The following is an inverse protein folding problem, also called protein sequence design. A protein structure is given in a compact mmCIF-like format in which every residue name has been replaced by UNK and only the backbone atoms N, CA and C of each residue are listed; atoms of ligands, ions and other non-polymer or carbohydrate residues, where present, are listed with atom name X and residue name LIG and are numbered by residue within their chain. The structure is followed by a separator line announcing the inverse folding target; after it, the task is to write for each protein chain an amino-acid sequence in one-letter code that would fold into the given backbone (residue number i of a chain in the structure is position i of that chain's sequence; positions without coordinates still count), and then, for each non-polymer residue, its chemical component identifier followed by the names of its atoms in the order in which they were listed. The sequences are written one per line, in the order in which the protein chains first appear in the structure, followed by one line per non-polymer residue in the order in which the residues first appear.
data_IF_471714656418
#
_entry.id   IF_471714656418
#
_cell.length_a   1.000
_cell.length_b   1.000
_cell.length_c   1.000
_cell.angle_alpha   90.00
_cell.angle_beta   90.00
_cell.angle_gamma   90.00
#
_symmetry.space_group_name_H-M   'P 1'
#
loop_
_entity.id
_entity.type
_entity.pdbx_description
1 polymer ?
#
# COMPACT_ATOMS: atom_id res chain seq x y z
N UNK A 1 8.69 2.76 -45.59
CA UNK A 1 8.81 2.77 -44.13
C UNK A 1 10.02 1.84 -43.83
N UNK A 2 10.87 2.50 -43.82
CA UNK A 2 12.45 2.14 -43.74
C UNK A 2 12.43 2.20 -42.02
N UNK A 3 12.57 1.24 -41.46
CA UNK A 3 12.76 1.11 -39.93
C UNK A 3 14.09 1.14 -39.86
N UNK A 4 13.98 2.58 -39.64
CA UNK A 4 15.31 2.98 -39.05
C UNK A 4 16.13 1.93 -38.04
N UNK A 5 16.96 0.74 -38.18
CA UNK A 5 17.49 0.03 -37.87
C UNK A 5 19.03 0.61 -36.78
N UNK A 6 17.89 1.08 -35.52
CA UNK A 6 19.15 1.74 -34.80
C UNK A 6 20.40 1.32 -34.87
N UNK A 7 21.68 1.90 -34.70
CA UNK A 7 23.00 1.18 -34.15
C UNK A 7 22.87 0.31 -33.24
N UNK A 8 23.56 -1.02 -33.40
CA UNK A 8 23.68 -1.39 -32.20
C UNK A 8 24.11 -0.74 -31.23
N UNK A 9 23.08 -0.50 -29.93
CA UNK A 9 23.41 0.22 -28.66
C UNK A 9 24.73 -0.69 -28.31
N UNK A 10 25.95 0.03 -27.71
CA UNK A 10 26.50 -0.90 -27.07
C UNK A 10 26.26 -1.48 -25.57
N UNK A 11 27.40 -2.32 -25.39
CA UNK A 11 27.01 -3.31 -24.21
C UNK A 11 26.76 -2.10 -23.52
N UNK A 12 28.30 -1.29 -23.27
CA UNK A 12 28.00 0.05 -22.03
C UNK A 12 26.29 0.48 -21.54
N UNK A 13 26.24 1.30 -23.32
CA UNK A 13 25.16 1.95 -23.21
C UNK A 13 23.54 1.26 -22.60
N UNK A 14 23.61 -0.06 -22.75
CA UNK A 14 22.50 -0.69 -22.22
C UNK A 14 22.52 -1.61 -20.97
N UNK A 15 23.90 -1.54 -20.34
CA UNK A 15 24.09 -1.31 -18.72
C UNK A 15 23.78 -0.35 -18.19
N UNK A 16 24.46 0.79 -18.48
CA UNK A 16 23.97 2.18 -18.15
C UNK A 16 22.54 2.66 -17.86
N UNK A 17 22.14 2.36 -19.31
CA UNK A 17 20.49 2.42 -18.80
C UNK A 17 19.76 1.37 -18.11
N UNK A 18 20.28 0.51 -17.73
CA UNK A 18 19.43 -0.92 -16.80
C UNK A 18 19.90 -0.09 -15.10
N UNK A 19 21.46 0.06 -15.67
CA UNK A 19 21.37 1.03 -13.67
C UNK A 19 20.89 2.19 -13.42
N UNK A 20 20.39 2.98 -14.41
CA UNK A 20 19.80 4.28 -14.07
C UNK A 20 18.22 3.31 -13.76
N UNK A 21 18.11 2.92 -14.57
CA UNK A 21 16.50 2.19 -14.13
C UNK A 21 16.03 1.79 -13.19
N UNK A 22 17.18 0.62 -12.74
CA UNK A 22 17.20 0.69 -11.29
C UNK A 22 17.42 0.97 -10.38
N UNK A 23 18.14 2.30 -10.32
CA UNK A 23 17.91 3.26 -9.51
C UNK A 23 16.82 4.33 -9.15
N UNK A 24 16.59 4.43 -10.27
CA UNK A 24 15.05 5.20 -10.06
C UNK A 24 14.32 3.96 -9.84
N UNK A 25 14.21 3.17 -9.84
CA UNK A 25 12.96 1.99 -8.60
C UNK A 25 13.45 1.80 -7.61
N UNK A 26 14.60 1.94 -7.10
CA UNK A 26 14.74 1.92 -5.68
C UNK A 26 14.47 3.35 -4.93
N UNK A 27 14.66 4.52 -5.58
CA UNK A 27 14.31 5.57 -5.17
C UNK A 27 12.89 6.16 -5.20
N UNK A 28 11.65 5.20 -6.18
CA UNK A 28 10.22 5.04 -6.17
C UNK A 28 10.19 3.68 -4.64
N UNK A 29 10.67 2.68 -4.69
CA UNK A 29 10.63 1.98 -3.40
C UNK A 29 10.31 2.48 -1.89
N UNK A 30 11.71 3.45 -2.18
CA UNK A 30 12.37 4.54 -0.81
C UNK A 30 11.15 5.38 -0.14
N UNK A 31 10.47 6.09 -1.44
CA UNK A 31 9.26 6.86 -1.08
C UNK A 31 7.83 6.53 -0.77
N UNK A 32 7.98 4.97 -1.48
CA UNK A 32 6.48 4.38 -1.03
C UNK A 32 6.70 3.40 0.51
N UNK A 33 7.79 3.45 0.62
CA UNK A 33 8.04 3.49 2.60
C UNK A 33 8.05 4.12 3.05
N UNK A 34 8.68 5.61 2.63
CA UNK A 34 7.96 6.61 3.63
C UNK A 34 6.93 6.92 3.09
N UNK A 35 5.68 7.15 2.18
CA UNK A 35 4.19 7.17 2.42
C UNK A 35 4.01 6.11 3.65
N UNK A 36 3.98 4.61 3.33
CA UNK A 36 3.61 3.85 4.43
C UNK A 36 4.46 3.97 5.60
N UNK A 37 5.02 4.47 5.57
CA UNK A 37 5.55 5.47 7.28
C UNK A 37 4.36 6.02 7.69
N UNK A 38 4.37 7.35 7.19
CA UNK A 38 3.31 8.28 6.87
C UNK A 38 1.95 8.38 7.45
N UNK A 39 1.56 6.93 6.35
CA UNK A 39 0.07 6.36 7.05
C UNK A 39 0.05 5.61 8.04
N UNK A 40 1.03 5.62 9.19
CA UNK A 40 0.80 4.43 10.61
C UNK A 40 0.69 6.05 11.08
N UNK A 41 1.66 6.85 10.84
CA UNK A 41 0.88 8.23 11.68
C UNK A 41 -0.48 8.76 11.25
N UNK A 42 -0.66 8.81 10.38
CA UNK A 42 -2.05 9.38 10.08
C UNK A 42 -3.65 8.42 10.91
N UNK A 43 -3.12 6.88 10.52
CA UNK A 43 -4.13 6.45 11.07
C UNK A 43 -3.61 6.31 12.85
N UNK A 44 -3.07 6.38 13.12
CA UNK A 44 -2.89 6.92 14.78
C UNK A 44 -3.27 8.28 15.53
N UNK A 45 -3.42 9.28 14.27
CA UNK A 45 -3.84 10.42 14.65
C UNK A 45 -5.22 10.71 14.00
N UNK A 46 -6.36 9.27 13.69
CA UNK A 46 -7.74 9.13 13.47
C UNK A 46 -7.51 10.16 12.18
N UNK A 47 -6.69 10.43 11.34
CA UNK A 47 -7.02 11.97 10.71
C UNK A 47 -7.56 11.28 8.85
N UNK A 48 -8.35 11.07 8.82
CA UNK A 48 -8.69 10.43 7.25
C UNK A 48 -8.92 10.95 6.25
N UNK A 49 -8.91 12.26 6.32
CA UNK A 49 -8.89 13.13 5.37
C UNK A 49 -7.28 13.19 5.07
N UNK A 50 -6.20 13.47 5.35
CA UNK A 50 -4.35 12.88 5.29
C UNK A 50 -4.53 11.45 4.77
N UNK A 51 -4.83 10.15 5.34
CA UNK A 51 -5.30 9.14 5.32
C UNK A 51 -5.62 8.59 3.10
N UNK A 52 -7.03 9.46 3.15
CA UNK A 52 -7.12 9.22 1.70
C UNK A 52 -5.92 10.06 0.54
N UNK A 53 -5.64 11.19 1.16
CA UNK A 53 -4.30 12.25 0.49
C UNK A 53 -3.37 10.93 0.12
N UNK A 54 -3.04 10.40 1.15
CA UNK A 54 -1.71 9.86 1.30
C UNK A 54 -1.80 8.03 0.57
N UNK A 55 -3.00 7.59 0.22
CA UNK A 55 -3.40 6.30 -0.28
C UNK A 55 -3.50 6.99 -1.92
N UNK A 56 -3.71 7.93 -2.74
CA UNK A 56 -3.62 8.54 -4.24
C UNK A 56 -2.44 9.03 -3.80
N UNK A 57 -1.62 9.39 -3.47
CA UNK A 57 -0.09 9.17 -3.80
C UNK A 57 0.96 8.13 -3.59
N UNK A 58 0.48 6.95 -2.80
CA UNK A 58 0.89 5.34 -3.03
C UNK A 58 0.30 4.96 -4.62
N UNK A 59 -0.90 5.25 -4.54
CA UNK A 59 -1.32 4.66 -6.19
C UNK A 59 -0.16 5.20 -7.25
N UNK A 60 -0.52 6.44 -7.30
CA UNK A 60 0.52 7.19 -8.09
C UNK A 60 1.86 6.36 -8.30
N UNK A 61 2.87 6.48 -6.99
CA UNK A 61 4.06 5.91 -7.27
C UNK A 61 4.03 4.26 -7.42
N UNK A 62 3.15 3.47 -6.87
CA UNK A 62 3.02 2.21 -7.61
C UNK A 62 2.55 1.90 -9.43
N UNK A 63 2.00 2.18 -9.75
CA UNK A 63 2.14 2.94 -11.12
C UNK A 63 3.11 3.02 -11.40
N UNK A 64 3.86 4.51 -11.23
CA UNK A 64 5.20 4.49 -11.65
C UNK A 64 5.73 3.16 -12.02
N UNK A 65 6.45 2.74 -10.36
CA UNK A 65 7.31 1.54 -10.61
C UNK A 65 6.63 0.12 -11.28
N UNK A 66 5.20 -0.03 -11.41
CA UNK A 66 5.15 -0.89 -12.36
C UNK A 66 5.44 -0.77 -13.98
N UNK A 67 5.12 0.76 -14.41
CA UNK A 67 5.96 0.77 -15.28
C UNK A 67 7.55 1.44 -15.99
N UNK A 68 8.00 1.33 -14.78
CA UNK A 68 9.75 1.22 -14.30
C UNK A 68 9.66 -0.16 -15.04
N UNK A 69 9.33 -1.18 -13.97
CA UNK A 69 9.56 -2.51 -13.91
C UNK A 69 9.00 -3.61 -15.18
N UNK A 70 8.28 -3.05 -15.81
CA UNK A 70 7.84 -3.43 -17.92
C UNK A 70 8.57 -2.94 -18.28
N UNK A 71 9.39 -1.60 -18.39
CA UNK A 71 10.51 -1.28 -19.12
C UNK A 71 11.88 -1.51 -18.87
N UNK A 72 12.23 -2.25 -17.72
CA UNK A 72 13.16 -3.06 -16.97
C UNK A 72 13.25 -4.46 -17.58
N UNK A 73 12.13 -5.06 -18.11
CA UNK A 73 12.26 -6.38 -19.03
C UNK A 73 12.84 -6.99 -19.90
N UNK A 74 13.34 -5.83 -20.52
CA UNK A 74 14.43 -6.21 -21.87
C UNK A 74 15.88 -6.45 -21.64
N UNK A 75 15.87 -5.16 -20.76
CA UNK A 75 17.39 -5.05 -20.36
C UNK A 75 17.73 -6.27 -19.56
N UNK A 76 16.62 -6.42 -18.43
CA UNK A 76 16.81 -7.38 -17.27
C UNK A 76 17.67 -9.00 -18.43
N UNK A 77 17.07 -9.61 -19.57
CA UNK A 77 16.98 -10.71 -20.59
C UNK A 77 18.20 -10.23 -21.18
N UNK A 78 18.72 -8.67 -21.49
CA UNK A 78 19.65 -8.55 -21.95
C UNK A 78 21.11 -8.73 -21.23
N UNK A 79 20.81 -8.09 -19.60
CA UNK A 79 21.98 -8.49 -18.45
C UNK A 79 22.58 -9.71 -18.39
N UNK A 80 21.26 -10.79 -18.25
CA UNK A 80 21.64 -12.28 -17.85
C UNK A 80 22.32 -12.73 -19.42
N UNK A 81 21.84 -12.28 -20.36
CA UNK A 81 22.58 -12.75 -21.93
C UNK A 81 24.57 -12.85 -21.63
N UNK A 82 24.65 -11.14 -21.37
CA UNK A 82 25.82 -10.81 -21.36
C UNK A 82 26.61 -10.58 -20.03
N UNK A 83 26.51 -10.84 -19.05
CA UNK A 83 27.00 -10.51 -17.73
C UNK A 83 28.35 -11.37 -17.37
N UNK A 84 28.48 -12.02 -18.07
CA UNK A 84 30.06 -12.44 -18.38
C UNK A 84 30.86 -11.36 -19.04
N UNK A 85 30.59 -10.75 -20.38
CA UNK A 85 31.25 -9.64 -20.99
C UNK A 85 31.62 -8.52 -20.06
N UNK A 86 30.73 -8.25 -18.88
CA UNK A 86 31.09 -6.91 -18.25
C UNK A 86 31.85 -7.18 -17.28
N UNK A 87 32.46 -5.96 -16.80
CA UNK A 87 33.53 -6.31 -16.01
C UNK A 87 32.68 -6.41 -14.56
N UNK A 88 34.03 -6.86 -13.29
CA UNK A 88 33.04 -7.45 -12.19
C UNK A 88 32.55 -6.52 -11.29
N UNK A 89 33.58 -5.09 -11.42
CA UNK A 89 32.97 -4.25 -10.78
C UNK A 89 31.27 -3.73 -10.86
N UNK A 90 31.08 -3.71 -11.93
CA UNK A 90 30.08 -2.99 -12.70
C UNK A 90 28.65 -4.55 -12.19
N UNK A 91 28.76 -5.88 -12.44
CA UNK A 91 28.24 -6.18 -11.68
C UNK A 91 28.11 -6.63 -10.46
N UNK A 92 28.98 -5.97 -9.36
CA UNK A 92 28.91 -6.20 -8.08
C UNK A 92 27.91 -4.64 -7.53
N UNK A 93 28.01 -3.50 -8.41
CA UNK A 93 27.06 -2.82 -8.21
C UNK A 93 25.61 -2.53 -8.35
N UNK A 94 25.43 -3.39 -9.21
CA UNK A 94 24.14 -3.48 -10.17
C UNK A 94 23.52 -5.04 -9.19
N UNK A 95 24.10 -5.47 -8.22
CA UNK A 95 23.78 -6.63 -7.48
C UNK A 95 22.96 -5.91 -5.98
N UNK A 96 24.59 -4.41 -5.85
CA UNK A 96 24.05 -3.63 -4.57
C UNK A 96 22.82 -3.10 -4.70
N UNK A 97 22.37 -2.44 -6.12
CA UNK A 97 21.39 -2.04 -6.13
C UNK A 97 20.13 -2.60 -5.86
N UNK A 98 20.04 -3.90 -6.33
CA UNK A 98 19.32 -5.27 -6.45
C UNK A 98 18.89 -5.10 -5.11
N UNK A 99 19.65 -5.84 -4.43
CA UNK A 99 19.82 -5.83 -2.69
C UNK A 99 19.03 -5.34 -1.93
N UNK A 100 19.40 -3.97 -2.40
CA UNK A 100 18.63 -2.42 -1.80
C UNK A 100 17.51 -2.17 -2.21
N UNK A 101 16.98 -2.66 -3.20
CA UNK A 101 15.43 -2.67 -3.38
C UNK A 101 14.90 -3.81 -3.15
N UNK A 102 15.89 -4.84 -2.72
CA UNK A 102 14.77 -6.20 -2.10
C UNK A 102 14.74 -5.88 -0.11
N UNK A 103 15.92 -5.48 0.57
CA UNK A 103 15.54 -4.82 1.57
C UNK A 103 14.47 -3.98 1.79
N UNK A 104 14.90 -2.88 0.79
CA UNK A 104 13.55 -1.87 0.99
C UNK A 104 11.93 -2.62 0.63
N UNK A 105 12.07 -3.67 0.12
CA UNK A 105 10.83 -4.34 -0.32
C UNK A 105 10.25 -5.21 1.32
N UNK A 106 11.16 -5.82 1.77
CA UNK A 106 10.67 -6.75 2.95
C UNK A 106 10.25 -5.33 4.12
N UNK A 107 11.08 -4.61 3.93
CA UNK A 107 10.69 -3.72 4.90
C UNK A 107 9.22 -3.03 5.00
N UNK A 108 9.01 -2.84 3.76
CA UNK A 108 7.43 -2.11 3.30
C UNK A 108 6.35 -3.19 3.48
N UNK A 109 6.91 -4.36 3.11
CA UNK A 109 5.84 -5.86 3.29
C UNK A 109 5.44 -6.01 4.94
N UNK A 110 6.45 -5.80 6.01
CA UNK A 110 6.24 -6.30 7.00
C UNK A 110 5.71 -4.76 7.67
N UNK A 111 5.50 -3.48 7.18
CA UNK A 111 5.30 -2.59 7.60
C UNK A 111 3.82 -2.78 7.24
N UNK A 112 3.38 -3.03 6.26
CA UNK A 112 2.27 -2.92 5.29
C UNK A 112 1.50 -3.76 6.04
N UNK A 113 2.10 -5.20 6.35
CA UNK A 113 1.13 -6.50 7.05
C UNK A 113 0.88 -5.17 8.57
N UNK A 114 1.68 -4.80 8.90
CA UNK A 114 1.66 -4.33 10.46
C UNK A 114 0.38 -3.51 10.67
N UNK A 115 0.01 -2.24 9.86
CA UNK A 115 -0.83 -1.67 9.66
C UNK A 115 -2.07 -1.96 9.10
N UNK A 116 -2.06 -3.00 7.87
CA UNK A 116 -3.51 -4.03 7.55
C UNK A 116 -4.43 -4.36 9.42
N UNK A 117 -2.98 -5.12 9.71
CA UNK A 117 -3.33 -5.77 10.97
C UNK A 117 -4.31 -4.89 12.31
N UNK A 118 -3.10 -3.45 11.94
CA UNK A 118 -4.26 -2.16 13.42
C UNK A 118 -5.53 -1.95 12.97
N UNK A 119 -5.37 -1.70 11.25
CA UNK A 119 -6.75 -1.01 10.75
C UNK A 119 -8.04 -2.65 11.18
N UNK A 120 -7.16 -3.06 11.06
CA UNK A 120 -8.50 -4.45 11.07
C UNK A 120 -8.99 -4.46 12.91
N UNK A 121 -8.10 -4.31 13.68
CA UNK A 121 -8.80 -4.39 15.06
C UNK A 121 -9.16 -3.07 15.64
N UNK A 122 -9.07 -1.92 14.73
CA UNK A 122 -9.80 -0.78 15.07
C UNK A 122 -11.07 -0.70 14.27
N UNK A 123 -11.18 -1.45 13.26
CA UNK A 123 -12.81 -1.67 12.61
C UNK A 123 -13.44 -2.56 13.45
N UNK A 124 -12.66 -3.99 14.49
CA UNK A 124 -13.09 -4.71 15.09
C UNK A 124 -14.04 -3.63 16.58
N UNK A 125 -13.30 -3.38 17.04
CA UNK A 125 -13.54 -2.31 18.17
C UNK A 125 -14.45 -1.28 17.53
N UNK A 126 -14.77 -0.42 16.93
CA UNK A 126 -15.39 0.63 16.16
C UNK A 126 -17.06 -0.48 15.80
N UNK A 127 -17.05 -1.67 15.20
CA UNK A 127 -18.17 -2.38 15.33
C UNK A 127 -18.75 -2.65 16.34
N UNK A 128 -18.38 -3.50 17.21
CA UNK A 128 -18.84 -3.54 19.39
C UNK A 128 -19.95 -2.29 19.77
N UNK A 129 -18.81 -1.02 19.76
CA UNK A 129 -19.31 0.42 20.19
C UNK A 129 -20.44 0.54 19.10
N UNK A 130 -20.56 0.43 18.13
CA UNK A 130 -21.68 0.89 17.09
C UNK A 130 -22.72 -0.59 17.49
N UNK A 131 -22.54 -1.66 17.48
CA UNK A 131 -23.54 -2.71 17.90
C UNK A 131 -23.84 -2.31 19.27
N UNK A 132 -23.58 -2.01 20.62
CA UNK A 132 -24.04 -1.48 22.16
C UNK A 132 -24.73 -0.52 21.43
N UNK A 133 -24.57 0.90 20.94
CA UNK A 133 -25.01 1.95 21.18
C UNK A 133 -26.26 1.71 20.69
N UNK A 134 -26.58 0.47 19.44
CA UNK A 134 -27.69 0.25 19.13
C UNK A 134 -28.78 -0.12 19.71
N UNK A 135 -28.02 -1.22 20.02
CA UNK A 135 -28.81 -1.87 21.69
C UNK A 135 -29.42 -1.04 22.49
N UNK A 136 -28.76 -0.38 22.86
CA UNK A 136 -29.01 0.77 23.85
C UNK A 136 -30.26 1.99 23.72
N UNK A 137 -30.57 2.04 21.60
CA UNK A 137 -31.43 2.67 21.41
C UNK A 137 -32.91 1.76 21.58
N UNK A 138 -32.47 0.50 21.06
CA UNK A 138 -33.37 -0.23 20.94
C UNK A 138 -34.36 -0.79 22.91
N UNK A 139 -33.48 -0.45 23.56
CA UNK A 139 -34.14 -0.65 24.84
C UNK A 139 -34.87 0.77 25.36
N UNK A 140 -34.15 1.70 25.28
CA UNK A 140 -34.80 2.92 25.24
C UNK A 140 -36.13 2.94 25.05
N UNK A 141 -36.49 2.54 23.49
CA UNK A 141 -37.76 2.63 22.70
C UNK A 141 -38.49 2.09 23.19
N UNK A 142 -38.47 0.67 23.80
CA UNK A 142 -39.07 -0.27 24.91
C UNK A 142 -39.30 0.00 25.75
N UNK A 143 -38.86 0.92 26.60
CA UNK A 143 -39.41 1.50 27.42
C UNK A 143 -40.45 2.68 27.53
N UNK A 144 -40.42 3.53 26.36
CA UNK A 144 -41.09 4.40 25.98
C UNK A 144 -42.27 4.05 25.84
N UNK A 145 -42.61 2.64 25.13
CA UNK A 145 -43.83 2.35 24.73
C UNK A 145 -44.23 2.48 25.54
N UNK A 146 -44.18 1.46 26.98
CA UNK A 146 -44.86 1.00 28.06
C UNK A 146 -45.22 2.09 28.98
N UNK A 147 -45.36 3.51 28.49
CA UNK A 147 -45.57 4.98 29.62
C UNK A 147 -47.22 5.37 28.76
N UNK A 148 -47.48 4.87 27.48
CA UNK A 148 -48.64 5.11 27.28
C UNK A 148 -49.88 4.44 27.16
N UNK A 149 -49.54 2.54 27.61
CA UNK A 149 -50.57 1.50 27.81
C UNK A 149 -50.95 2.20 29.31
N UNK A 150 -52.12 2.65 29.60
CA UNK A 150 -53.23 2.97 30.76
C UNK A 150 -53.13 1.68 31.22
N UNK A 151 -52.63 1.24 32.43
CA UNK A 151 -53.53 0.28 33.04
C UNK A 151 -54.95 0.32 32.85
N UNK A 152 -55.83 -0.57 31.72
CA UNK A 152 -56.88 -1.10 32.08
C UNK A 152 -57.62 -1.71 33.00
N UNK A 153 -57.58 -1.37 34.55
CA UNK A 153 -57.75 -1.85 36.07
C UNK A 153 -59.24 -2.09 34.87
N UNK A 154 -59.87 -3.34 34.94
CA UNK A 154 -61.23 -3.62 34.96
C UNK A 154 -61.59 -3.88 36.35
N UNK A 155 -62.59 -2.85 37.07
CA UNK A 155 -63.37 -3.02 38.36
C UNK A 155 -64.14 -4.18 37.67
N UNK A 156 -64.03 -5.49 37.44
CA UNK A 156 -65.03 -6.88 37.71
C UNK A 156 -65.90 -6.00 39.36
N UNK A 157 -66.69 -5.36 39.51
CA UNK A 157 -67.82 -5.46 40.32
C UNK A 157 -69.02 -5.98 40.01
N UNK A 158 -69.31 -7.51 40.73
CA UNK A 158 -70.95 -7.73 40.40
C UNK A 158 -71.00 -9.32 40.48
#
# INVERSE_FOLDING_TARGET
MEDSVGLPESVEERVAEFWHKLGAQAELYRTLLGLTKRQALQIAEENLDGFMLLLEEKKKVIKEIGDIEQATIPLREYWESHKEDISDGTRVKLRSVVDEIRATLEELLALEARSQRELGLAKEVLAEEMRQVGAGRQAMRSYNRGADQKPRFMDETG
#
